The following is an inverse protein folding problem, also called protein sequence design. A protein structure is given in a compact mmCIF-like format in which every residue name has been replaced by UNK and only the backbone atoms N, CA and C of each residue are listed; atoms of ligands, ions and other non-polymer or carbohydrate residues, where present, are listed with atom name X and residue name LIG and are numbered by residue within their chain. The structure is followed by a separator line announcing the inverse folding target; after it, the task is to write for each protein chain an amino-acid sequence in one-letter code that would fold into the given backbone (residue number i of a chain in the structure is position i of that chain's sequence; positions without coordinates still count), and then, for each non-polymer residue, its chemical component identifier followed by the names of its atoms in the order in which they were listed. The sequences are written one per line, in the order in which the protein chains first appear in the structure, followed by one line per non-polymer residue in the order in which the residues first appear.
data_IF_051343864445
#
_entry.id   IF_051343864445
#
_cell.length_a   1.000
_cell.length_b   1.000
_cell.length_c   1.000
_cell.angle_alpha   90.00
_cell.angle_beta   90.00
_cell.angle_gamma   90.00
#
_symmetry.space_group_name_H-M   'P 1'
#
loop_
_entity.id
_entity.type
_entity.pdbx_description
1 polymer ?
#
# COMPACT_ATOMS: atom_id res chain seq x y z
N UNK A 1 13.76 6.99 19.24
CA UNK A 1 12.96 7.97 17.61
C UNK A 1 11.57 6.86 17.86
N UNK A 2 10.61 7.34 17.61
CA UNK A 2 9.62 6.51 17.16
C UNK A 2 9.59 5.86 15.87
N UNK A 3 9.65 4.64 15.43
CA UNK A 3 9.32 4.44 13.89
C UNK A 3 8.33 4.96 13.26
N UNK A 4 7.83 5.03 11.48
CA UNK A 4 6.90 5.01 10.95
C UNK A 4 6.03 3.92 10.21
N UNK A 5 4.67 3.93 10.05
CA UNK A 5 4.25 3.11 9.37
C UNK A 5 4.01 3.91 7.92
N UNK A 6 4.56 3.07 6.80
CA UNK A 6 3.98 3.91 5.51
C UNK A 6 3.45 2.55 4.88
N UNK A 7 2.15 3.10 4.11
CA UNK A 7 1.54 2.03 3.20
C UNK A 7 1.69 1.89 1.79
N UNK A 8 1.50 1.45 0.82
CA UNK A 8 1.88 1.19 -0.22
C UNK A 8 0.76 0.59 -1.14
N UNK A 9 0.20 0.77 -1.97
CA UNK A 9 -0.79 -0.20 -2.54
C UNK A 9 -0.41 -0.12 -3.97
N UNK A 10 0.17 -1.15 -4.89
CA UNK A 10 0.51 -1.59 -5.84
C UNK A 10 -0.35 -3.30 -6.14
N UNK A 11 -0.63 -3.61 -6.85
CA UNK A 11 -1.44 -4.84 -7.27
C UNK A 11 -0.37 -5.79 -7.76
N UNK A 12 1.21 -5.63 -7.80
CA UNK A 12 2.22 -6.09 -7.97
C UNK A 12 2.78 -6.59 -6.57
N UNK A 13 1.93 -6.31 -5.61
CA UNK A 13 2.79 -6.18 -3.97
C UNK A 13 4.17 -6.17 -4.34
N UNK A 14 5.13 -7.26 -3.47
CA UNK A 14 6.27 -6.93 -3.65
C UNK A 14 6.84 -7.02 -4.33
N UNK A 15 7.68 -6.14 -5.70
CA UNK A 15 8.70 -6.17 -6.61
C UNK A 15 10.08 -5.87 -6.45
N UNK A 16 10.87 -6.65 -6.79
CA UNK A 16 12.21 -5.72 -6.88
C UNK A 16 12.80 -4.08 -6.74
N UNK A 17 12.71 -3.41 -7.36
CA UNK A 17 13.45 -2.24 -7.90
C UNK A 17 12.55 -1.23 -7.16
N UNK A 18 11.01 -1.32 -7.36
CA UNK A 18 10.23 -0.20 -6.46
C UNK A 18 10.14 -0.36 -4.90
N UNK A 19 9.68 -1.28 -4.55
CA UNK A 19 10.12 -1.74 -2.95
C UNK A 19 11.52 -1.74 -2.57
N UNK A 20 12.73 -1.73 -3.31
CA UNK A 20 14.33 -1.58 -3.01
C UNK A 20 13.99 0.03 -2.96
N UNK A 21 13.81 1.10 -3.90
CA UNK A 21 14.09 2.14 -4.10
C UNK A 21 13.25 2.85 -3.04
N UNK A 22 11.74 2.60 -2.60
CA UNK A 22 11.06 2.80 -1.34
C UNK A 22 11.85 2.85 0.19
N UNK A 23 12.25 1.67 -0.26
CA UNK A 23 12.58 1.13 1.55
C UNK A 23 13.87 2.13 1.93
N UNK A 24 14.74 2.24 0.45
CA UNK A 24 15.93 3.29 1.01
C UNK A 24 15.56 4.45 1.41
N UNK A 25 14.80 4.68 0.63
CA UNK A 25 13.94 6.56 1.02
C UNK A 25 13.66 6.79 2.43
N UNK A 26 12.70 5.91 2.41
CA UNK A 26 11.75 5.50 3.62
C UNK A 26 12.64 5.02 4.84
N UNK A 27 13.91 4.99 5.08
CA UNK A 27 14.94 3.97 5.94
C UNK A 27 14.04 3.05 6.60
N UNK A 28 13.24 2.11 5.64
CA UNK A 28 12.61 1.16 5.64
C UNK A 28 13.67 -0.62 6.67
N UNK A 29 13.14 -0.84 7.66
CA UNK A 29 13.55 -1.99 8.19
C UNK A 29 13.08 -2.82 7.82
N UNK A 30 11.80 -2.88 7.77
CA UNK A 30 10.54 -4.39 8.15
C UNK A 30 10.15 -4.29 6.79
N UNK A 31 9.33 -4.98 5.98
CA UNK A 31 8.31 -4.80 4.89
C UNK A 31 7.19 -6.31 5.20
N UNK A 32 6.57 -5.43 5.53
CA UNK A 32 5.09 -6.65 5.31
C UNK A 32 4.35 -6.34 4.09
N UNK A 33 3.62 -7.78 3.14
CA UNK A 33 2.61 -7.83 2.75
C UNK A 33 1.86 -8.36 2.81
N UNK A 34 0.45 -8.07 2.76
CA UNK A 34 -0.88 -7.94 3.19
C UNK A 34 -1.31 -8.81 2.30
N UNK A 35 -1.68 -10.25 2.03
CA UNK A 35 -2.32 -10.89 1.56
C UNK A 35 -2.97 -12.52 1.81
N UNK A 36 -3.92 -12.28 1.97
CA UNK A 36 -4.18 -13.47 2.77
C UNK A 36 -4.30 -15.08 1.73
N UNK A 37 -4.06 -14.95 0.69
CA UNK A 37 -4.32 -16.10 -0.41
C UNK A 37 -2.95 -16.48 -0.21
N UNK A 38 -1.52 -15.67 -0.62
CA UNK A 38 -0.09 -15.85 -0.60
C UNK A 38 0.18 -16.30 0.53
N UNK A 39 -0.13 -15.34 1.94
CA UNK A 39 0.09 -16.11 3.58
C UNK A 39 0.06 -17.64 3.62
N UNK A 40 -0.95 -18.47 3.20
CA UNK A 40 -1.45 -19.70 3.37
C UNK A 40 -0.85 -20.65 2.69
N UNK A 41 0.23 -20.19 1.48
CA UNK A 41 0.55 -20.80 0.82
C UNK A 41 2.25 -20.91 0.84
N UNK A 42 2.90 -21.35 1.80
CA UNK A 42 4.64 -21.40 1.96
C UNK A 42 5.29 -21.05 0.81
N UNK A 43 4.86 -22.06 0.00
CA UNK A 43 5.65 -21.86 -1.22
C UNK A 43 5.56 -20.84 -2.12
N UNK A 44 3.90 -20.59 -2.69
CA UNK A 44 4.02 -18.99 -3.61
C UNK A 44 4.46 -17.68 -2.71
N UNK A 45 4.51 -17.87 -0.63
CA UNK A 45 5.07 -16.66 -0.34
C UNK A 45 6.79 -16.64 -0.19
N UNK A 46 7.51 -17.76 -0.63
CA UNK A 46 8.62 -17.90 -0.63
C UNK A 46 9.12 -17.51 -2.12
N UNK A 47 8.52 -17.51 -3.02
CA UNK A 47 8.19 -17.10 -4.09
C UNK A 47 8.63 -16.33 -4.72
N UNK A 48 7.29 -15.36 -3.94
CA UNK A 48 7.33 -13.97 -3.96
C UNK A 48 8.35 -12.97 -3.21
N UNK A 49 8.76 -13.53 -2.19
CA UNK A 49 9.47 -13.25 -1.16
C UNK A 49 11.43 -13.52 -2.10
N UNK A 50 11.33 -14.27 -2.79
CA UNK A 50 12.40 -14.23 -3.96
C UNK A 50 12.79 -13.09 -4.32
N UNK A 51 14.41 -12.20 -4.07
CA UNK A 51 15.13 -11.19 -4.71
C UNK A 51 14.50 -9.97 -4.05
N UNK A 52 13.84 -10.18 -2.54
CA UNK A 52 14.00 -8.72 -1.89
C UNK A 52 14.41 -9.12 -0.99
N UNK A 53 15.83 -8.28 -0.22
CA UNK A 53 16.66 -8.43 0.53
C UNK A 53 16.05 -9.17 1.74
N UNK A 54 16.83 -9.55 2.58
CA UNK A 54 16.82 -10.84 4.32
C UNK A 54 16.81 -9.42 4.84
N UNK A 55 17.89 -7.81 4.69
CA UNK A 55 17.91 -6.90 5.32
C UNK A 55 16.54 -6.25 5.63
N UNK A 56 15.45 -6.67 4.61
CA UNK A 56 14.85 -5.91 5.32
C UNK A 56 13.20 -6.97 6.00
N UNK A 57 13.56 -8.31 6.69
CA UNK A 57 13.17 -8.79 7.00
C UNK A 57 11.81 -9.13 6.56
N UNK A 58 11.43 -9.28 4.86
CA UNK A 58 10.17 -9.14 4.79
C UNK A 58 9.30 -10.59 4.73
N UNK A 59 8.04 -10.60 4.68
CA UNK A 59 6.90 -11.01 5.45
C UNK A 59 5.54 -11.13 4.67
N UNK A 60 5.03 -12.23 4.01
CA UNK A 60 3.87 -12.02 3.80
C UNK A 60 2.80 -12.65 4.87
N UNK A 61 1.64 -11.76 5.23
CA UNK A 61 0.98 -12.02 6.46
C UNK A 61 -0.76 -11.63 6.28
N UNK A 62 -1.58 -12.58 6.86
CA UNK A 62 -2.47 -12.86 6.39
C UNK A 62 -3.58 -11.08 7.18
N UNK A 63 -4.75 -10.97 7.10
CA UNK A 63 -4.89 -9.75 7.60
C UNK A 63 -5.30 -9.72 9.30
N UNK A 64 -5.61 -11.08 9.44
CA UNK A 64 -5.41 -11.37 11.45
C UNK A 64 -4.21 -11.13 11.76
N UNK A 65 -2.93 -11.45 11.19
CA UNK A 65 -1.76 -11.70 11.18
C UNK A 65 -0.89 -10.34 11.58
N UNK A 66 -1.53 -9.15 10.58
CA UNK A 66 -1.17 -7.56 10.38
C UNK A 66 -1.61 -7.07 11.62
N UNK A 67 -2.80 -7.24 12.06
CA UNK A 67 -3.43 -6.73 12.56
C UNK A 67 -3.04 -6.91 14.35
N UNK A 68 -2.46 -8.36 14.38
CA UNK A 68 -2.01 -8.20 15.80
C UNK A 68 -0.53 -7.60 15.51
N UNK A 69 0.53 -8.07 14.74
CA UNK A 69 1.49 -7.09 14.52
C UNK A 69 1.54 -5.33 14.57
N UNK A 70 0.78 -5.01 14.04
CA UNK A 70 0.25 -3.54 14.14
C UNK A 70 -0.08 -3.01 15.79
N UNK A 71 -0.42 -3.99 16.24
CA UNK A 71 -1.32 -3.70 17.16
C UNK A 71 -0.22 -3.92 18.47
N UNK A 72 0.83 -4.95 18.57
CA UNK A 72 2.30 -4.89 19.26
C UNK A 72 3.45 -5.02 19.10
N UNK A 73 3.10 -4.34 17.59
CA UNK A 73 4.71 -4.13 17.68
C UNK A 73 5.85 -2.76 18.31
N UNK A 74 6.81 -3.11 18.73
CA UNK A 74 7.42 -1.57 19.02
C UNK A 74 7.85 -0.59 17.74
N UNK A 75 7.18 0.62 17.81
CA UNK A 75 7.18 1.75 17.07
C UNK A 75 9.08 2.22 17.22
N UNK A 76 9.99 1.36 17.02
CA UNK A 76 10.92 1.92 17.54
C UNK A 76 11.97 1.75 15.92
N UNK A 77 10.93 1.00 14.80
CA UNK A 77 11.75 1.48 13.17
C UNK A 77 10.67 1.83 12.44
N UNK A 78 11.05 2.09 10.81
CA UNK A 78 10.36 2.22 10.03
C UNK A 78 9.27 1.10 9.36
N UNK A 79 8.65 0.52 9.35
CA UNK A 79 7.94 -0.62 8.44
C UNK A 79 6.98 0.51 7.35
N UNK A 80 7.16 -0.94 6.21
CA UNK A 80 6.72 -0.41 4.65
C UNK A 80 5.55 -1.57 4.85
N UNK A 81 4.27 -1.52 4.73
CA UNK A 81 2.93 -2.68 4.71
C UNK A 81 2.95 -2.17 3.07
N UNK A 82 2.51 -3.28 2.61
CA UNK A 82 2.34 -3.37 0.83
C UNK A 82 1.00 -4.28 1.04
N UNK A 83 0.16 -3.55 0.35
CA UNK A 83 -1.39 -4.45 -0.09
C UNK A 83 -1.89 -4.49 -1.39
N UNK A 84 -2.25 -4.88 -2.30
CA UNK A 84 -2.51 -4.94 -3.86
C UNK A 84 -4.21 -3.96 -4.21
N UNK A 85 -4.54 -3.84 -2.56
CA UNK A 85 -6.21 -2.49 -3.22
C UNK A 85 -6.18 -2.01 -1.63
N UNK A 86 -6.55 -1.10 -1.92
CA UNK A 86 -7.22 -0.06 -0.43
C UNK A 86 -7.83 -0.94 -0.08
N UNK A 87 -8.78 -1.70 -0.28
CA UNK A 87 -9.87 -2.11 0.27
C UNK A 87 -9.63 -3.58 0.83
N UNK A 88 -8.04 -4.03 0.96
CA UNK A 88 -7.77 -4.97 1.71
C UNK A 88 -7.29 -4.40 3.13
N UNK A 89 -7.60 -3.08 3.49
CA UNK A 89 -6.79 -2.64 4.50
C UNK A 89 -8.57 -1.84 4.98
N UNK A 90 -9.84 -2.46 5.09
CA UNK A 90 -10.95 -1.60 5.57
C UNK A 90 -11.26 -2.37 7.30
N UNK A 91 -10.50 -3.78 7.49
CA UNK A 91 -10.46 -4.17 8.54
C UNK A 91 -9.57 -3.44 9.61
N UNK A 92 -8.63 -2.82 9.19
CA UNK A 92 -7.13 -2.56 10.01
C UNK A 92 -7.33 -0.45 10.21
N UNK A 93 -8.83 0.05 10.18
CA UNK A 93 -8.26 1.78 9.90
C UNK A 93 -8.14 2.18 10.99
N UNK A 94 -8.96 1.19 11.93
CA UNK A 94 -7.80 1.29 13.75
C UNK A 94 -6.34 1.56 14.03
N UNK A 95 -5.85 0.09 13.00
CA UNK A 95 -4.36 -0.05 13.26
C UNK A 95 -3.37 1.52 12.46
N UNK A 96 -4.39 1.34 11.13
CA UNK A 96 -3.59 2.41 10.54
C UNK A 96 -3.62 4.07 10.94
N UNK A 97 -4.44 4.57 11.83
CA UNK A 97 -4.96 5.69 12.03
C UNK A 97 -3.39 6.62 12.22
N UNK A 98 -2.44 5.91 12.66
CA UNK A 98 -1.33 6.41 13.29
C UNK A 98 -0.26 6.26 11.79
N UNK A 99 -0.93 6.35 10.80
CA UNK A 99 0.26 5.90 9.48
C UNK A 99 1.25 7.46 8.94
N UNK A 100 1.77 7.16 8.48
CA UNK A 100 2.98 8.49 8.38
C UNK A 100 2.04 8.79 6.72
N UNK A 101 2.14 7.68 5.90
CA UNK A 101 1.63 8.12 4.53
C UNK A 101 1.09 7.10 3.88
N UNK A 102 0.43 7.29 3.23
CA UNK A 102 -0.10 6.10 2.23
C UNK A 102 -0.30 6.75 0.50
N UNK A 103 1.18 5.62 0.01
CA UNK A 103 1.34 5.93 -1.11
C UNK A 103 0.27 5.39 -2.31
N UNK A 104 -0.15 5.29 -2.91
CA UNK A 104 -0.70 4.68 -4.25
C UNK A 104 0.32 4.81 -5.47
N UNK A 105 0.42 2.98 -5.76
CA UNK A 105 1.17 2.90 -6.76
C UNK A 105 0.19 2.73 -7.80
N UNK A 106 0.54 1.15 -8.26
CA UNK A 106 -0.23 0.64 -9.62
C UNK A 106 -1.48 -0.01 -9.03
N UNK A 107 -2.48 0.44 -9.73
CA UNK A 107 -3.62 0.12 -9.62
C UNK A 107 -4.67 0.06 -10.69
N UNK A 108 -4.19 -1.53 -11.10
CA UNK A 108 -4.89 -1.96 -12.57
C UNK A 108 -6.67 -2.41 -12.53
N UNK A 109 -7.06 -2.37 -13.28
CA UNK A 109 -8.28 -3.01 -13.59
C UNK A 109 -9.15 -4.50 -13.23
N UNK A 110 -9.89 -4.53 -12.21
CA UNK A 110 -10.06 -5.74 -11.84
C UNK A 110 -11.85 -6.03 -11.51
N UNK A 111 -11.70 -7.32 -11.35
CA UNK A 111 -13.60 -7.15 -11.93
C UNK A 111 -14.17 -6.30 -10.63
N UNK A 112 -13.93 -6.31 -9.70
CA UNK A 112 -14.36 -4.95 -8.91
C UNK A 112 -14.46 -3.78 -8.99
N UNK A 113 -13.83 -2.86 -10.06
CA UNK A 113 -13.33 -1.79 -10.19
C UNK A 113 -14.73 -1.26 -10.67
N UNK A 114 -14.67 -0.10 -9.87
CA UNK A 114 -16.19 0.92 -10.18
C UNK A 114 -15.51 2.22 -10.91
N UNK A 115 -14.26 2.98 -10.43
CA UNK A 115 -13.93 4.27 -10.79
C UNK A 115 -12.42 4.00 -11.87
N UNK A 116 -12.75 4.92 -12.90
CA UNK A 116 -11.10 4.86 -13.50
C UNK A 116 -10.59 6.23 -13.10
N UNK A 117 -9.39 6.49 -13.11
CA UNK A 117 -8.48 8.16 -13.02
C UNK A 117 -7.50 8.12 -14.23
N UNK A 118 -7.83 8.87 -15.17
CA UNK A 118 -6.39 8.87 -16.23
C UNK A 118 -6.25 10.77 -15.81
N UNK A 119 -4.74 10.52 -15.77
CA UNK A 119 -4.39 11.87 -14.93
C UNK A 119 -3.48 12.30 -14.91
N UNK A 120 -2.92 13.30 -15.52
CA UNK A 120 -1.87 14.04 -15.96
C UNK A 120 -0.75 14.03 -15.08
N UNK A 121 0.70 13.65 -15.17
CA UNK A 121 1.52 13.54 -14.71
C UNK A 121 1.50 11.91 -14.09
N UNK A 122 0.60 11.14 -14.19
CA UNK A 122 0.24 9.88 -13.72
C UNK A 122 1.19 8.82 -14.66
N UNK A 123 0.57 9.04 -16.18
CA UNK A 123 1.32 8.34 -16.98
C UNK A 123 0.91 7.14 -17.28
N UNK A 124 -0.08 6.51 -16.07
CA UNK A 124 -0.96 5.16 -16.67
C UNK A 124 -2.19 5.50 -15.92
N UNK A 125 -2.98 4.71 -15.96
CA UNK A 125 -4.82 4.39 -15.87
C UNK A 125 -4.88 3.61 -14.30
N UNK A 126 -5.24 4.28 -13.38
CA UNK A 126 -5.95 4.03 -12.29
C UNK A 126 -7.12 3.30 -12.18
N UNK A 127 -7.35 2.58 -11.59
CA UNK A 127 -8.66 2.10 -11.29
C UNK A 127 -8.84 1.37 -10.08
N UNK A 128 -10.40 2.23 -9.46
CA UNK A 128 -10.52 1.63 -7.84
C UNK A 128 -11.85 1.09 -7.57
N UNK A 129 -12.38 0.13 -6.66
CA UNK A 129 -13.46 -0.64 -6.81
C UNK A 129 -14.39 1.19 -5.56
N UNK A 130 -15.68 0.76 -5.13
CA UNK A 130 -15.96 1.58 -4.34
C UNK A 130 -15.60 1.31 -2.98
N UNK A 131 -15.27 0.20 -2.45
CA UNK A 131 -14.38 -0.04 -1.42
C UNK A 131 -13.25 0.99 -1.07
N UNK A 132 -11.99 0.48 -2.13
CA UNK A 132 -11.32 1.31 -2.24
C UNK A 132 -11.40 3.07 -1.92
N UNK A 133 -11.92 3.56 -2.58
CA UNK A 133 -12.53 5.45 -2.16
C UNK A 133 -12.54 5.43 -0.34
N UNK A 134 -13.57 4.33 -0.33
CA UNK A 134 -14.26 4.69 1.35
C UNK A 134 -12.67 4.74 1.84
N UNK A 135 -11.85 3.58 1.80
CA UNK A 135 -10.84 3.51 2.64
C UNK A 135 -9.75 4.75 2.86
N UNK A 136 -9.64 5.06 0.84
CA UNK A 136 -8.97 6.13 0.62
C UNK A 136 -9.30 7.42 1.39
N UNK A 137 -10.48 7.96 1.12
CA UNK A 137 -11.21 9.06 1.86
C UNK A 137 -11.26 8.71 3.49
N UNK A 138 -11.28 7.57 4.21
CA UNK A 138 -11.34 7.65 5.59
C UNK A 138 -9.75 7.79 6.05
N UNK A 139 -8.94 7.20 5.27
CA UNK A 139 -7.16 7.22 5.68
C UNK A 139 -6.74 8.88 5.54
N UNK A 140 -7.23 9.55 4.21
CA UNK A 140 -6.80 11.13 4.08
C UNK A 140 -7.84 12.06 4.75
N UNK A 141 -9.16 11.59 5.02
CA UNK A 141 -9.42 12.83 6.35
C UNK A 141 -9.57 12.59 7.67
N UNK A 142 -8.51 11.65 8.16
CA UNK A 142 -7.76 11.24 9.50
C UNK A 142 -6.46 12.35 9.22
N UNK A 143 -6.25 12.95 8.40
CA UNK A 143 -4.54 13.95 7.91
C UNK A 143 -3.50 12.85 7.70
N UNK A 144 -4.01 11.56 7.42
CA UNK A 144 -2.56 11.07 6.47
C UNK A 144 -2.54 11.58 5.42
N UNK A 145 -1.48 11.82 4.86
CA UNK A 145 -0.98 11.90 3.77
C UNK A 145 -1.31 10.52 2.20
N UNK A 146 -1.77 11.18 1.71
CA UNK A 146 -2.42 10.21 0.58
C UNK A 146 -2.15 10.28 -0.68
N UNK A 147 -1.22 10.22 -1.29
CA UNK A 147 -0.86 10.44 -2.73
C UNK A 147 -0.63 9.15 -3.50
N UNK A 148 -0.66 9.72 -4.79
CA UNK A 148 -0.16 8.67 -5.90
C UNK A 148 1.00 9.04 -5.86
N UNK A 149 1.77 7.70 -6.19
CA UNK A 149 3.47 8.31 -6.75
C UNK A 149 4.06 7.05 -7.15
N UNK A 150 5.07 6.61 -8.52
CA UNK A 150 5.36 5.54 -8.75
C UNK A 150 6.84 4.83 -7.98
N UNK A 151 7.46 6.77 -8.08
CA UNK A 151 8.90 6.10 -7.63
C UNK A 151 9.39 7.71 -6.96
N UNK A 152 10.31 7.41 -6.16
CA UNK A 152 10.24 7.97 -5.29
C UNK A 152 10.52 9.62 -6.17
N UNK A 153 10.93 9.72 -6.91
CA UNK A 153 11.70 10.95 -7.82
C UNK A 153 10.60 11.50 -8.52
N UNK A 154 9.25 10.72 -8.92
CA UNK A 154 8.23 11.32 -9.10
C UNK A 154 7.33 12.43 -8.30
N UNK A 155 6.81 13.03 -9.41
CA UNK A 155 5.84 14.31 -8.54
C UNK A 155 4.52 13.75 -8.01
N UNK A 156 4.33 13.98 -6.81
CA UNK A 156 2.92 13.50 -5.93
C UNK A 156 1.52 14.16 -6.64
N UNK A 157 0.53 13.05 -6.90
CA UNK A 157 -0.40 13.53 -7.70
C UNK A 157 -1.42 13.21 -5.79
N UNK A 158 -2.07 14.39 -5.46
CA UNK A 158 -2.87 14.17 -3.99
C UNK A 158 -4.19 13.05 -4.10
N UNK A 159 -4.61 12.62 -3.18
CA UNK A 159 -5.69 11.81 -3.08
C UNK A 159 -6.95 12.68 -3.66
N UNK A 160 -6.66 13.93 -3.02
CA UNK A 160 -8.23 15.15 -3.13
C UNK A 160 -8.04 14.99 -4.94
N UNK A 161 -7.14 15.18 -5.54
CA UNK A 161 -7.00 15.82 -6.90
C UNK A 161 -7.66 14.31 -7.99
N UNK A 162 -7.06 13.28 -7.45
CA UNK A 162 -7.65 11.89 -8.28
C UNK A 162 -8.66 11.95 -8.19
N UNK A 163 -9.57 11.64 -6.73
CA UNK A 163 -10.98 11.83 -6.27
C UNK A 163 -11.70 12.63 -7.21
N UNK A 164 -11.79 13.94 -7.51
CA UNK A 164 -12.23 14.78 -8.14
C UNK A 164 -12.17 14.62 -9.88
N UNK A 165 -10.94 13.98 -9.85
CA UNK A 165 -11.06 13.37 -11.41
C UNK A 165 -11.81 11.94 -11.82
N UNK A 166 -11.84 11.67 -10.78
CA UNK A 166 -12.80 9.95 -10.44
C UNK A 166 -14.15 9.68 -11.49
N UNK A 167 -13.60 8.69 -12.82
CA UNK A 167 -15.20 8.80 -13.79
C UNK A 167 -15.46 7.04 -13.35
N UNK A 168 -16.51 7.26 -13.26
CA UNK A 168 -17.48 5.68 -13.48
C UNK A 168 -17.26 5.15 -14.24
N UNK A 169 -16.86 3.64 -14.11
CA UNK A 169 -16.53 2.27 -15.22
C UNK A 169 -17.88 2.37 -15.49
N UNK A 170 -18.77 2.43 -17.04
CA UNK A 170 -19.83 1.78 -17.81
C UNK A 170 -19.64 0.86 -17.74
#
# INVERSE_FOLDING_TARGET
MNGSLFIRIDDRLIHGQIVTAWSKVLNIKKIIALDDALAVSEMLAEIMLMGISDAYEPEILTTSAVESFLSHHPRDENVLLVTRAAENLALLQKQLSLASAVNIGNCSRKEASSYVFKGIGVGQTLYFSEKDVEVLDDLSSKGIKTVFQQMPTDKEVQWQQIKEGLKRIE
#
